data_IF_567746499004
#
_entry.id   IF_567746499004
#
_cell.length_a   1.000
_cell.length_b   1.000
_cell.length_c   1.000
_cell.angle_alpha   90.00
_cell.angle_beta   90.00
_cell.angle_gamma   90.00
#
_symmetry.space_group_name_H-M   'P 1'
#
loop_
_entity.id
_entity.type
_entity.pdbx_description
1 polymer ?
#
# COMPACT_ATOMS: atom_id res chain seq x y z
N UNK A 1 -7.16 42.67 -11.30
CA UNK A 1 -5.48 42.75 -10.81
C UNK A 1 -5.20 41.50 -10.78
N UNK A 2 -4.19 41.05 -10.77
CA UNK A 2 -3.45 39.90 -10.53
C UNK A 2 -3.68 39.46 -9.63
N UNK A 3 -3.56 38.05 -9.55
CA UNK A 3 -3.79 37.23 -7.92
C UNK A 3 -2.26 37.47 -7.28
N UNK A 4 -1.76 37.75 -6.45
CA UNK A 4 -0.37 37.77 -5.51
C UNK A 4 -0.61 36.59 -4.45
N UNK A 5 0.77 35.71 -4.66
CA UNK A 5 1.04 34.39 -4.32
C UNK A 5 1.84 34.40 -3.36
N UNK A 6 1.74 34.19 -2.10
CA UNK A 6 2.74 34.11 -0.45
C UNK A 6 2.92 32.88 -0.36
N UNK A 7 4.08 32.08 -0.99
CA UNK A 7 4.46 30.78 -0.65
C UNK A 7 4.92 30.03 0.18
N UNK A 8 5.25 30.87 1.42
CA UNK A 8 5.83 30.65 2.73
C UNK A 8 5.32 31.79 3.26
N UNK A 9 4.39 31.26 4.37
CA UNK A 9 4.33 31.74 5.81
C UNK A 9 5.31 32.08 6.73
N UNK A 10 5.48 32.99 7.91
CA UNK A 10 6.87 32.99 8.39
C UNK A 10 7.10 31.75 9.28
N UNK A 11 8.81 32.21 9.45
CA UNK A 11 9.43 30.55 9.55
C UNK A 11 10.11 30.84 11.62
N UNK A 12 9.28 32.29 11.74
CA UNK A 12 10.43 32.89 13.29
C UNK A 12 9.93 32.11 14.57
N UNK A 13 11.17 31.43 15.48
CA UNK A 13 10.25 30.83 16.34
C UNK A 13 9.67 31.69 17.97
N UNK A 14 9.34 33.16 16.97
CA UNK A 14 9.16 34.34 18.10
C UNK A 14 7.37 34.74 17.86
N UNK A 15 7.32 34.29 17.02
CA UNK A 15 5.46 34.77 16.63
C UNK A 15 5.24 33.35 15.75
N UNK A 16 3.80 33.54 16.02
CA UNK A 16 2.91 32.04 15.55
C UNK A 16 2.82 32.63 13.80
N UNK A 17 3.08 31.99 13.09
CA UNK A 17 2.56 31.76 11.89
C UNK A 17 1.22 32.85 11.36
N UNK A 18 0.11 32.21 11.58
CA UNK A 18 -1.11 32.70 11.51
C UNK A 18 -1.43 34.34 12.08
N UNK A 19 -0.90 34.44 13.27
CA UNK A 19 -0.81 36.15 14.09
C UNK A 19 -0.23 37.03 12.93
N UNK A 20 0.88 36.44 12.25
CA UNK A 20 1.56 37.28 10.80
C UNK A 20 0.91 37.58 10.26
N UNK A 21 0.57 36.35 9.29
CA UNK A 21 -0.57 36.25 8.10
C UNK A 21 -1.68 37.12 8.25
N UNK A 22 -2.46 37.01 9.30
CA UNK A 22 -3.60 38.10 9.93
C UNK A 22 -3.24 39.50 9.89
N UNK A 23 -2.16 39.79 11.03
CA UNK A 23 -1.76 41.15 10.12
C UNK A 23 -1.32 41.63 8.74
N UNK A 24 -1.15 40.92 8.44
CA UNK A 24 -0.65 40.58 6.59
C UNK A 24 -2.06 41.29 5.68
N UNK A 25 -3.03 40.45 6.15
CA UNK A 25 -4.43 40.98 5.74
C UNK A 25 -4.87 42.07 6.24
N UNK A 26 -4.96 42.16 7.54
CA UNK A 26 -5.90 43.37 8.60
C UNK A 26 -4.88 44.97 7.90
N UNK A 27 -3.48 44.91 7.68
CA UNK A 27 -2.79 46.16 7.45
C UNK A 27 -2.37 46.17 5.59
N UNK A 28 -3.23 45.38 4.87
CA UNK A 28 -2.80 45.62 4.07
C UNK A 28 -1.47 44.77 3.18
N UNK A 29 -0.85 44.50 3.64
CA UNK A 29 0.62 44.16 3.72
C UNK A 29 0.86 42.87 2.29
N UNK A 30 0.38 42.89 1.29
CA UNK A 30 0.26 41.52 0.52
C UNK A 30 1.68 42.18 -0.59
N UNK A 31 2.58 40.30 -0.16
CA UNK A 31 3.97 40.70 -1.11
C UNK A 31 3.72 39.06 -1.65
N UNK A 32 4.14 39.29 -2.98
CA UNK A 32 4.52 38.05 -3.44
C UNK A 32 6.26 37.34 -2.82
N UNK A 33 6.11 36.31 -2.71
CA UNK A 33 6.94 35.68 -1.56
C UNK A 33 7.04 34.62 -2.59
N UNK A 34 8.48 34.38 -3.70
CA UNK A 34 8.84 33.11 -3.35
C UNK A 34 8.89 31.27 -2.82
N UNK A 35 8.57 30.37 -3.24
CA UNK A 35 8.81 29.29 -3.00
C UNK A 35 10.22 28.96 -2.08
N UNK A 36 9.76 28.39 -0.69
CA UNK A 36 10.90 27.75 -0.10
C UNK A 36 11.37 26.43 -0.24
N UNK A 37 12.45 26.01 0.26
CA UNK A 37 13.01 24.67 0.14
C UNK A 37 12.50 24.03 1.65
N UNK A 38 11.31 23.13 1.59
CA UNK A 38 11.62 22.41 2.77
C UNK A 38 10.33 22.49 3.46
N UNK A 39 9.56 22.55 4.66
CA UNK A 39 8.07 22.56 5.03
C UNK A 39 7.83 24.47 5.18
N UNK A 40 6.54 24.98 5.08
CA UNK A 40 5.84 26.08 5.23
C UNK A 40 4.90 25.46 5.87
N UNK A 41 4.76 26.80 6.98
CA UNK A 41 3.96 26.34 8.06
C UNK A 41 2.56 26.57 7.19
N UNK A 42 2.27 27.20 5.86
CA UNK A 42 0.98 27.78 4.88
C UNK A 42 1.23 28.46 4.06
N UNK A 43 0.70 28.84 3.50
CA UNK A 43 0.70 29.56 2.02
C UNK A 43 -0.82 30.62 1.87
N UNK A 44 -0.49 31.43 1.15
CA UNK A 44 -1.28 32.49 0.86
C UNK A 44 -1.47 32.93 -1.03
N UNK A 45 -3.02 32.85 -1.21
CA UNK A 45 -3.04 33.44 -2.39
C UNK A 45 -4.36 34.47 -2.00
N UNK A 46 -4.01 35.82 -2.72
CA UNK A 46 -4.61 37.33 -2.59
C UNK A 46 -5.29 37.34 -3.69
N UNK A 47 -6.08 37.88 -3.84
CA UNK A 47 -7.08 38.08 -4.98
C UNK A 47 -7.53 39.62 -4.88
N UNK A 48 -6.38 40.91 -4.82
CA UNK A 48 -7.41 42.38 -4.54
C UNK A 48 -8.47 42.47 -5.30
N UNK A 49 -9.68 43.21 -5.04
CA UNK A 49 -10.98 43.20 -5.79
C UNK A 49 -10.90 44.85 -5.01
N UNK A 50 -11.65 45.50 -5.81
CA UNK A 50 -12.22 46.59 -6.16
C UNK A 50 -14.16 46.64 -6.42
N UNK A 51 -14.53 46.52 -5.33
CA UNK A 51 -16.65 46.75 -5.23
C UNK A 51 -16.93 47.89 -5.17
N UNK A 52 -17.95 48.46 -6.12
CA UNK A 52 -18.56 49.88 -6.14
C UNK A 52 -19.77 49.13 -5.36
N UNK A 53 -20.45 50.23 -4.96
CA UNK A 53 -21.35 49.89 -3.73
C UNK A 53 -22.79 49.13 -4.79
N UNK A 54 -23.13 47.72 -4.53
CA UNK A 54 -24.36 47.17 -4.95
C UNK A 54 -23.44 46.53 -5.71
N UNK A 55 -22.15 46.13 -6.33
CA UNK A 55 -21.35 45.05 -7.34
C UNK A 55 -21.14 43.97 -6.61
N UNK A 56 -20.93 43.23 -7.31
CA UNK A 56 -20.90 41.47 -6.80
C UNK A 56 -20.06 40.93 -7.84
N UNK A 57 -19.38 40.65 -7.17
CA UNK A 57 -17.66 39.63 -7.94
C UNK A 57 -17.57 38.11 -7.35
N UNK A 58 -17.50 37.50 -8.48
CA UNK A 58 -17.09 36.23 -8.22
C UNK A 58 -15.69 35.34 -8.69
N UNK A 59 -15.44 34.91 -7.53
CA UNK A 59 -13.94 34.62 -7.25
C UNK A 59 -13.65 32.72 -7.70
N UNK A 60 -13.37 32.72 -8.51
CA UNK A 60 -13.35 30.90 -8.90
C UNK A 60 -11.96 30.77 -8.08
N UNK A 61 -12.45 29.68 -7.03
CA UNK A 61 -10.87 29.19 -6.57
C UNK A 61 -10.81 27.63 -7.02
N UNK A 62 -9.30 27.06 -7.95
CA UNK A 62 -9.12 25.31 -7.90
C UNK A 62 -8.36 25.28 -7.23
N UNK A 63 -8.58 24.12 -6.16
CA UNK A 63 -7.80 23.74 -5.42
C UNK A 63 -7.66 21.90 -5.86
N UNK A 64 -6.24 21.92 -6.07
CA UNK A 64 -5.63 21.16 -6.98
C UNK A 64 -4.41 20.26 -5.81
N UNK A 65 -5.00 19.19 -5.30
CA UNK A 65 -4.02 18.34 -4.50
C UNK A 65 -3.28 17.37 -5.38
N UNK A 66 -1.76 17.48 -4.94
CA UNK A 66 -0.86 16.81 -5.95
C UNK A 66 0.05 16.71 -5.05
N UNK A 67 0.12 15.03 -4.72
CA UNK A 67 1.21 14.02 -3.68
C UNK A 67 1.85 13.32 -4.71
N UNK A 68 2.89 13.27 -5.00
CA UNK A 68 3.50 12.24 -6.47
C UNK A 68 4.46 11.02 -5.69
N UNK A 69 4.60 11.73 -4.18
CA UNK A 69 5.12 10.51 -3.03
C UNK A 69 4.62 11.07 -1.85
N UNK A 70 3.50 10.02 -1.78
CA UNK A 70 3.12 9.74 -0.25
C UNK A 70 3.17 8.92 0.87
N UNK A 71 4.47 9.25 1.74
CA UNK A 71 4.67 8.56 2.71
C UNK A 71 3.43 8.80 3.89
N UNK A 72 2.21 8.81 3.89
CA UNK A 72 1.07 8.90 5.14
C UNK A 72 0.77 7.49 5.22
N UNK A 73 1.03 7.22 6.46
CA UNK A 73 0.30 5.92 6.66
C UNK A 73 -0.49 5.60 7.51
N UNK A 74 -1.67 6.60 7.74
CA UNK A 74 -2.99 6.14 8.19
C UNK A 74 -3.58 5.43 7.17
N UNK A 75 -3.36 3.99 6.88
CA UNK A 75 -4.05 3.07 5.94
C UNK A 75 -3.07 3.21 5.07
N UNK A 76 -1.62 3.21 5.47
CA UNK A 76 -0.44 3.08 4.79
C UNK A 76 -1.16 3.39 3.01
N UNK A 77 -0.57 4.27 2.67
CA UNK A 77 -0.27 4.76 0.90
C UNK A 77 0.20 3.35 0.42
N UNK A 78 -1.18 2.73 -0.15
CA UNK A 78 -0.80 1.46 -1.30
C UNK A 78 0.61 1.91 -1.79
N UNK A 79 1.26 1.24 -2.19
CA UNK A 79 2.58 1.25 -3.34
C UNK A 79 2.38 0.09 -4.14
N UNK A 80 1.22 0.71 -5.50
CA UNK A 80 0.94 -0.14 -6.50
C UNK A 80 2.32 -1.33 -7.21
N UNK A 81 2.07 -2.38 -6.85
CA UNK A 81 3.07 -3.18 -8.23
C UNK A 81 4.60 -2.50 -7.51
N UNK A 82 4.74 -2.58 -5.76
CA UNK A 82 5.60 -2.75 -6.03
C UNK A 82 6.32 -3.62 -4.77
N UNK A 83 5.67 -4.48 -4.27
CA UNK A 83 6.10 -5.90 -3.55
C UNK A 83 6.94 -6.50 -3.64
N UNK A 84 7.69 -6.82 -5.32
CA UNK A 84 8.37 -7.44 -5.51
C UNK A 84 8.81 -7.19 -6.68
N UNK A 85 9.34 -5.27 -6.58
CA UNK A 85 10.12 -4.96 -7.44
C UNK A 85 12.04 -4.94 -7.27
N UNK A 86 12.51 -5.65 -6.34
CA UNK A 86 13.34 -5.94 -5.87
C UNK A 86 14.58 -7.42 -5.98
N UNK A 87 14.34 -7.72 -4.89
CA UNK A 87 15.31 -9.19 -5.29
C UNK A 87 14.98 -10.30 -4.06
N UNK A 88 15.23 -11.53 -4.54
CA UNK A 88 14.46 -12.44 -3.12
C UNK A 88 15.34 -11.79 -2.02
N UNK A 89 14.11 -11.85 -0.65
CA UNK A 89 14.75 -11.32 0.54
C UNK A 89 15.91 -12.31 1.54
N UNK A 90 16.73 -11.67 2.25
CA UNK A 90 17.70 -12.69 2.69
C UNK A 90 16.57 -12.99 4.21
N UNK A 91 16.23 -13.64 4.49
CA UNK A 91 15.19 -14.29 5.50
C UNK A 91 14.33 -12.94 6.11
N UNK A 92 14.36 -12.45 7.27
CA UNK A 92 13.65 -11.51 7.86
C UNK A 92 13.70 -10.33 7.33
N UNK A 93 12.70 -9.32 7.06
CA UNK A 93 12.81 -7.83 6.40
C UNK A 93 13.08 -7.33 7.61
N UNK A 94 13.68 -5.31 6.98
CA UNK A 94 13.19 -4.97 8.52
C UNK A 94 12.32 -4.41 8.81
N UNK A 95 11.70 -4.90 10.08
CA UNK A 95 10.83 -4.07 10.83
C UNK A 95 10.12 -5.43 11.43
N UNK A 96 10.00 -6.51 9.99
CA UNK A 96 9.00 -7.94 10.00
C UNK A 96 9.31 -9.29 11.39
N UNK A 97 8.63 -9.52 11.98
CA UNK A 97 9.12 -10.29 13.24
C UNK A 97 9.90 -11.68 12.59
N UNK A 98 10.76 -12.53 13.19
CA UNK A 98 11.65 -13.32 12.60
C UNK A 98 11.06 -14.46 11.38
N UNK A 99 11.36 -14.24 10.60
CA UNK A 99 10.73 -15.16 9.32
C UNK A 99 11.71 -16.85 9.70
N UNK A 100 11.08 -17.78 9.27
CA UNK A 100 11.54 -18.94 9.74
C UNK A 100 11.07 -20.42 8.45
N UNK A 101 11.68 -21.46 8.41
CA UNK A 101 11.05 -22.51 8.09
C UNK A 101 11.43 -22.50 6.43
N UNK A 102 11.90 -21.60 5.93
CA UNK A 102 12.75 -21.44 4.23
C UNK A 102 14.08 -22.38 4.25
N UNK A 103 14.23 -22.84 3.15
CA UNK A 103 15.36 -23.13 2.33
C UNK A 103 16.12 -22.56 2.02
N UNK A 104 17.61 -22.95 2.76
CA UNK A 104 18.76 -21.52 1.87
C UNK A 104 18.73 -20.76 3.04
N UNK A 105 19.09 -19.21 2.11
CA UNK A 105 19.28 -17.85 2.78
C UNK A 105 18.29 -17.00 2.30
N UNK A 106 17.40 -17.19 1.61
CA UNK A 106 16.60 -16.25 0.76
C UNK A 106 15.25 -16.80 0.12
N UNK A 107 14.18 -16.05 0.26
CA UNK A 107 12.62 -16.49 0.03
C UNK A 107 12.22 -15.29 -0.82
N UNK A 108 10.85 -15.69 -1.63
CA UNK A 108 10.09 -14.60 -1.92
C UNK A 108 8.88 -14.14 -0.76
N UNK A 109 9.28 -12.65 0.00
CA UNK A 109 8.98 -12.02 0.68
C UNK A 109 8.70 -10.44 0.48
N UNK A 110 7.04 -10.68 -0.01
CA UNK A 110 6.06 -9.06 0.09
C UNK A 110 6.55 -8.17 0.70
N UNK A 111 6.96 -8.53 2.24
CA UNK A 111 7.22 -7.63 3.20
C UNK A 111 8.20 -6.74 3.19
N UNK A 112 9.09 -7.29 2.43
CA UNK A 112 10.51 -6.30 2.18
C UNK A 112 10.19 -5.45 1.15
N UNK A 113 11.28 -4.16 1.93
CA UNK A 113 11.09 -2.96 2.12
C UNK A 113 10.03 -2.11 1.77
N UNK A 114 8.67 -2.24 2.52
CA UNK A 114 7.82 -1.23 3.02
C UNK A 114 6.50 -2.26 3.68
N UNK A 115 7.07 -3.12 4.30
CA UNK A 115 5.94 -3.76 5.20
C UNK A 115 4.85 -4.66 4.57
N UNK A 116 3.42 -4.23 5.03
CA UNK A 116 2.56 -4.94 4.50
C UNK A 116 1.86 -3.80 4.08
N UNK A 117 2.13 -2.77 3.78
CA UNK A 117 1.75 -1.19 2.47
C UNK A 117 2.11 -1.49 1.29
N UNK A 118 2.74 -2.73 0.76
CA UNK A 118 3.30 -2.70 -0.77
C UNK A 118 2.33 -3.80 -1.18
N UNK A 119 2.12 -3.28 -2.53
CA UNK A 119 1.39 -4.99 -3.47
C UNK A 119 1.75 -5.07 -4.01
N UNK A 120 1.71 -6.18 -4.82
CA UNK A 120 1.82 -6.48 -6.49
C UNK A 120 1.71 -7.70 -6.62
N UNK A 121 2.03 -8.08 -7.69
CA UNK A 121 2.01 -9.67 -8.33
C UNK A 121 2.95 -10.12 -9.09
N UNK A 122 3.73 -11.75 -8.96
CA UNK A 122 5.03 -12.33 -9.61
C UNK A 122 4.55 -13.67 -9.72
N UNK A 123 5.07 -14.00 -10.90
CA UNK A 123 4.81 -15.05 -11.71
C UNK A 123 5.79 -15.96 -12.05
N UNK A 124 5.61 -17.20 -12.01
CA UNK A 124 6.52 -18.28 -12.64
C UNK A 124 6.44 -18.08 -14.47
N UNK A 125 7.62 -18.41 -14.75
CA UNK A 125 7.15 -19.06 -16.42
C UNK A 125 6.63 -20.29 -16.68
N UNK A 126 5.77 -20.68 -17.61
CA UNK A 126 4.88 -21.63 -18.18
C UNK A 126 5.74 -23.19 -17.97
N UNK A 127 5.56 -23.86 -17.21
CA UNK A 127 6.06 -24.77 -17.33
C UNK A 127 4.71 -26.24 -17.72
N UNK A 128 5.22 -27.37 -18.38
CA UNK A 128 4.82 -28.37 -18.18
C UNK A 128 4.15 -28.91 -17.07
N UNK A 129 3.28 -29.57 -16.77
CA UNK A 129 3.14 -30.66 -15.51
C UNK A 129 3.26 -31.97 -15.98
N UNK A 130 4.34 -32.19 -15.84
CA UNK A 130 4.93 -33.76 -15.96
C UNK A 130 4.99 -34.55 -14.69
N UNK A 131 4.90 -33.96 -13.76
CA UNK A 131 5.02 -34.29 -12.30
C UNK A 131 3.83 -34.27 -11.58
N UNK A 132 3.70 -35.20 -10.77
CA UNK A 132 1.87 -35.90 -10.21
C UNK A 132 1.73 -34.51 -9.12
N UNK A 133 2.89 -33.96 -8.63
CA UNK A 133 2.62 -33.31 -7.45
C UNK A 133 3.84 -31.92 -7.45
N UNK A 134 3.70 -30.53 -7.37
CA UNK A 134 4.11 -29.66 -6.45
C UNK A 134 4.13 -29.37 -5.33
N UNK A 135 5.19 -29.02 -4.46
CA UNK A 135 5.58 -28.82 -2.97
C UNK A 135 6.18 -27.53 -3.25
N UNK A 136 5.73 -26.59 -2.26
CA UNK A 136 6.23 -25.36 -1.68
C UNK A 136 6.42 -24.98 -0.41
N UNK A 137 6.85 -24.09 0.08
CA UNK A 137 7.05 -23.44 1.75
C UNK A 137 6.23 -22.52 1.42
N UNK A 138 5.43 -21.92 2.36
CA UNK A 138 4.20 -20.39 2.21
C UNK A 138 4.29 -20.47 3.65
N UNK A 139 4.35 -19.01 3.90
CA UNK A 139 3.75 -17.88 5.30
C UNK A 139 2.94 -16.97 4.69
N UNK A 140 2.97 -16.10 5.79
CA UNK A 140 2.34 -14.66 5.83
C UNK A 140 0.87 -14.72 5.96
N UNK A 141 0.16 -13.76 5.30
CA UNK A 141 -1.56 -13.49 5.43
C UNK A 141 -2.14 -15.22 5.22
N UNK A 142 -3.09 -14.62 5.44
CA UNK A 142 -4.68 -15.79 4.80
C UNK A 142 -5.57 -15.39 3.91
N UNK A 143 -5.39 -14.34 3.65
CA UNK A 143 -6.55 -14.03 2.63
C UNK A 143 -6.10 -14.55 1.31
N UNK A 144 -6.65 -15.58 0.75
CA UNK A 144 -7.36 -16.08 -0.25
C UNK A 144 -7.17 -15.37 -1.50
N UNK A 145 -7.89 -14.54 -1.75
CA UNK A 145 -8.16 -13.40 -2.61
C UNK A 145 -6.97 -12.50 -2.60
N UNK A 146 -6.26 -12.45 -1.67
CA UNK A 146 -5.28 -10.92 -1.41
C UNK A 146 -3.72 -11.48 -1.18
N UNK A 147 -3.82 -12.50 -0.56
CA UNK A 147 -2.48 -12.71 0.01
C UNK A 147 -2.19 -14.31 -0.51
N UNK A 148 -1.83 -14.80 -1.46
CA UNK A 148 -1.93 -15.90 -1.90
C UNK A 148 -0.95 -16.69 -2.69
N UNK A 149 -0.57 -17.78 -2.98
CA UNK A 149 0.11 -18.34 -3.98
C UNK A 149 -0.97 -19.48 -4.71
N UNK A 150 -0.96 -19.48 -6.32
CA UNK A 150 -2.14 -19.85 -6.90
C UNK A 150 -1.89 -20.72 -8.06
N UNK A 151 -1.90 -21.60 -8.95
CA UNK A 151 -2.16 -22.15 -9.64
C UNK A 151 -2.67 -21.85 -10.67
N UNK A 152 -2.39 -21.47 -11.98
CA UNK A 152 -3.23 -21.15 -13.24
C UNK A 152 -2.32 -22.26 -14.27
N UNK A 153 -3.89 -22.91 -14.74
CA UNK A 153 -4.03 -23.32 -15.50
C UNK A 153 -5.10 -23.22 -16.72
N UNK A 154 -4.85 -23.33 -18.28
CA UNK A 154 -5.73 -22.99 -19.54
C UNK A 154 -6.16 -21.16 -18.70
N UNK A 155 -5.55 -20.15 -18.10
CA UNK A 155 -5.87 -19.06 -17.70
C UNK A 155 -6.47 -18.83 -16.41
N UNK A 156 -6.72 -20.22 -16.20
CA UNK A 156 -7.62 -20.05 -14.61
C UNK A 156 -6.88 -20.62 -13.01
N UNK A 157 -7.31 -19.64 -12.12
CA UNK A 157 -7.09 -20.45 -10.77
C UNK A 157 -7.38 -21.62 -10.38
N UNK A 158 -6.88 -22.92 -10.40
CA UNK A 158 -7.07 -24.35 -9.85
C UNK A 158 -7.09 -24.59 -8.54
N UNK A 159 -5.41 -24.02 -8.03
CA UNK A 159 -5.64 -23.87 -6.54
C UNK A 159 -5.36 -23.26 -5.49
N UNK A 160 -4.84 -23.26 -4.74
CA UNK A 160 -4.89 -21.67 -3.64
C UNK A 160 -4.35 -22.23 -2.84
N UNK A 161 -3.06 -21.66 -2.00
CA UNK A 161 -2.40 -21.62 -0.70
C UNK A 161 -2.00 -20.28 -0.28
N UNK A 162 -2.39 -20.58 0.92
CA UNK A 162 -2.16 -19.21 1.96
C UNK A 162 -1.35 -19.16 3.12
N UNK A 163 -0.62 -18.54 3.38
CA UNK A 163 -0.05 -18.62 4.84
C UNK A 163 -1.09 -18.93 5.96
N UNK A 164 -1.05 -18.76 7.37
CA UNK A 164 -1.38 -19.03 8.22
C UNK A 164 -1.31 -17.86 9.54
N UNK A 165 -0.83 -17.00 9.42
CA UNK A 165 -0.63 -15.59 9.96
C UNK A 165 0.61 -15.77 10.61
N UNK A 166 1.55 -16.30 10.29
CA UNK A 166 2.40 -16.41 10.90
C UNK A 166 3.94 -16.56 9.94
N UNK A 167 5.17 -15.95 10.59
CA UNK A 167 6.32 -15.70 9.92
C UNK A 167 6.98 -16.94 9.89
N UNK A 168 6.39 -18.24 10.26
CA UNK A 168 7.05 -19.44 9.93
C UNK A 168 6.02 -20.22 8.95
N UNK A 169 6.99 -20.50 7.44
CA UNK A 169 6.41 -21.15 6.38
C UNK A 169 6.14 -22.58 7.09
N UNK A 170 4.86 -22.85 6.29
CA UNK A 170 4.95 -24.56 6.02
C UNK A 170 4.83 -24.98 5.12
N UNK A 171 4.88 -26.53 4.85
CA UNK A 171 4.88 -26.98 3.59
C UNK A 171 3.34 -27.38 3.03
N UNK A 172 3.44 -26.49 1.69
CA UNK A 172 2.06 -27.01 1.24
C UNK A 172 2.08 -28.17 -0.14
N UNK A 173 1.32 -28.83 -0.52
CA UNK A 173 1.55 -30.06 -1.36
C UNK A 173 0.11 -29.91 -2.56
N UNK A 174 0.23 -29.80 -3.41
CA UNK A 174 -0.74 -30.06 -4.59
C UNK A 174 -0.68 -31.19 -5.42
N UNK A 175 -1.71 -31.47 -5.75
CA UNK A 175 -1.66 -33.11 -6.30
C UNK A 175 -2.54 -32.18 -7.99
N UNK A 176 -1.41 -32.72 -8.81
CA UNK A 176 -1.43 -32.28 -9.70
C UNK A 176 -2.08 -33.25 -10.85
N UNK A 177 -2.02 -34.51 -10.55
CA UNK A 177 -2.81 -35.22 -11.43
C UNK A 177 -4.04 -34.84 -12.57
N UNK A 178 -5.19 -34.26 -12.25
CA UNK A 178 -6.16 -33.57 -12.64
C UNK A 178 -5.80 -32.65 -14.16
N UNK A 179 -4.56 -32.37 -13.90
CA UNK A 179 -3.76 -31.01 -14.91
C UNK A 179 -2.80 -31.72 -15.81
N UNK A 180 -2.27 -33.12 -15.42
CA UNK A 180 -1.42 -33.98 -16.28
C UNK A 180 -1.31 -33.69 -17.94
N UNK A 181 -0.46 -32.73 -17.98
CA UNK A 181 -0.10 -32.95 -19.40
C UNK A 181 -0.43 -31.47 -20.09
N UNK A 182 -0.96 -30.93 -19.08
CA UNK A 182 -1.12 -29.41 -19.35
C UNK A 182 -0.16 -28.10 -19.02
N UNK A 183 -0.14 -27.58 -19.51
CA UNK A 183 0.93 -25.94 -18.83
C UNK A 183 0.10 -24.90 -18.26
N UNK A 184 0.90 -25.23 -17.15
CA UNK A 184 0.67 -23.84 -16.10
C UNK A 184 1.94 -23.00 -16.16
N UNK A 185 0.99 -21.87 -14.74
CA UNK A 185 2.36 -21.12 -14.15
C UNK A 185 1.81 -21.06 -12.32
N UNK A 186 2.84 -20.64 -11.74
CA UNK A 186 2.65 -20.32 -10.33
C UNK A 186 2.68 -18.38 -10.14
N UNK A 187 1.79 -18.02 -9.63
CA UNK A 187 0.81 -16.78 -9.36
C UNK A 187 0.79 -16.43 -8.05
N UNK A 188 1.87 -16.13 -7.74
CA UNK A 188 1.75 -15.46 -6.11
C UNK A 188 1.45 -14.07 -6.32
N UNK A 189 0.37 -13.48 -5.32
CA UNK A 189 -0.52 -12.22 -4.97
C UNK A 189 -0.03 -11.72 -3.98
N UNK A 190 0.04 -10.48 -3.90
CA UNK A 190 0.43 -9.72 -2.98
C UNK A 190 -0.47 -8.60 -3.01
N UNK A 191 -1.81 -7.99 -2.60
CA UNK A 191 -2.43 -7.07 -2.73
C UNK A 191 -3.19 -6.37 -1.54
N UNK A 192 -3.15 -7.18 -0.78
CA UNK A 192 -3.65 -7.23 1.29
C UNK A 192 -2.61 -5.41 1.54
N UNK A 193 -3.08 -4.40 2.24
CA UNK A 193 -2.56 -3.52 2.76
C UNK A 193 -2.36 -3.63 4.37
N UNK A 194 -3.44 -4.39 4.92
CA UNK A 194 -4.17 -4.38 6.38
C UNK A 194 -2.74 -5.55 7.01
N UNK A 195 -2.44 -5.58 8.61
CA UNK A 195 -1.98 -6.67 9.39
C UNK A 195 -2.32 -7.91 8.83
N UNK A 196 -0.72 -8.66 8.49
CA UNK A 196 -0.17 -9.93 8.01
C UNK A 196 -0.66 -9.35 6.37
N UNK A 197 -0.92 -8.41 5.88
CA UNK A 197 -1.11 -7.98 4.62
C UNK A 197 0.18 -8.55 3.67
N UNK A 198 0.68 -9.36 3.63
CA UNK A 198 1.91 -10.14 3.02
C UNK A 198 1.78 -11.80 2.66
N UNK A 199 2.85 -11.97 1.92
CA UNK A 199 3.19 -13.59 1.60
C UNK A 199 4.40 -13.44 1.18
N UNK A 200 4.78 -14.90 2.28
CA UNK A 200 6.22 -15.80 2.33
C UNK A 200 5.64 -16.89 1.33
N UNK A 201 6.73 -16.84 0.38
CA UNK A 201 6.87 -17.76 -0.37
C UNK A 201 8.54 -18.69 -0.53
N UNK A 202 8.80 -19.98 -0.88
CA UNK A 202 9.64 -20.72 -1.20
C UNK A 202 9.86 -22.08 -1.97
N UNK A 203 11.12 -22.62 -2.61
CA UNK A 203 11.16 -24.05 -2.77
C UNK A 203 9.86 -24.43 -3.72
N UNK A 204 9.61 -24.10 -5.05
CA UNK A 204 8.91 -24.71 -5.31
C UNK A 204 9.40 -25.76 -6.03
N UNK A 205 8.81 -26.78 -5.74
CA UNK A 205 9.45 -28.09 -6.55
C UNK A 205 7.69 -29.04 -7.01
N UNK A 206 8.77 -29.43 -8.67
CA UNK A 206 7.81 -30.87 -8.77
C UNK A 206 8.25 -32.18 -8.63
N UNK A 207 7.55 -33.28 -8.01
CA UNK A 207 7.92 -34.35 -7.61
C UNK A 207 6.49 -35.42 -7.80
N UNK A 208 6.86 -36.68 -8.09
CA UNK A 208 6.20 -37.69 -8.32
C UNK A 208 6.06 -38.47 -6.82
N UNK A 209 6.97 -37.42 -6.09
CA UNK A 209 6.75 -38.70 -4.48
C UNK A 209 6.18 -37.56 -3.72
N UNK A 210 4.92 -38.14 -3.49
CA UNK A 210 4.27 -37.05 -2.26
C UNK A 210 4.79 -36.50 -1.11
N UNK A 211 5.88 -37.70 -0.14
CA UNK A 211 6.71 -37.47 0.78
C UNK A 211 8.21 -37.34 0.58
N UNK A 212 7.87 -36.25 -0.29
CA UNK A 212 9.57 -36.10 -1.05
C UNK A 212 10.26 -35.05 0.02
N UNK A 213 11.49 -35.19 0.55
CA UNK A 213 11.67 -34.06 1.17
C UNK A 213 12.41 -32.76 0.51
N UNK A 214 11.24 -32.05 0.99
CA UNK A 214 11.72 -30.93 0.40
C UNK A 214 12.80 -29.57 1.07
N UNK A 215 13.30 -30.16 2.16
CA UNK A 215 14.75 -29.23 2.64
C UNK A 215 16.21 -30.60 2.18
N UNK A 216 15.44 -31.51 1.46
CA UNK A 216 16.52 -32.29 0.72
C UNK A 216 15.69 -33.09 -0.33
N UNK A 217 16.05 -32.78 -1.79
CA UNK A 217 15.49 -32.82 -2.93
C UNK A 217 16.09 -34.40 -3.36
N UNK A 218 15.48 -35.08 -3.72
CA UNK A 218 15.99 -36.37 -4.83
C UNK A 218 16.41 -35.84 -6.31
N UNK A 219 16.99 -36.51 -6.33
CA UNK A 219 17.54 -36.47 -8.39
C UNK A 219 16.29 -36.34 -9.32
N UNK A 220 15.30 -36.94 -8.96
CA UNK A 220 14.22 -37.43 -9.92
C UNK A 220 13.10 -36.36 -9.60
N UNK A 221 13.70 -35.17 -8.49
CA UNK A 221 12.45 -34.41 -8.57
C UNK A 221 12.81 -32.88 -9.24
N UNK A 222 12.60 -32.16 -9.31
CA UNK A 222 12.67 -30.74 -10.38
C UNK A 222 12.46 -29.30 -9.67
N UNK A 223 13.06 -28.73 -9.04
CA UNK A 223 13.15 -27.43 -8.74
C UNK A 223 12.40 -26.49 -9.95
N UNK A 224 11.63 -25.49 -9.24
CA UNK A 224 11.41 -24.55 -10.36
C UNK A 224 11.84 -23.37 -9.62
N UNK A 225 11.85 -22.96 -8.34
CA UNK A 225 12.03 -21.85 -7.72
C UNK A 225 13.09 -21.96 -6.19
N UNK A 226 14.02 -22.07 -6.12
CA UNK A 226 14.48 -21.92 -4.70
C UNK A 226 14.96 -20.41 -4.07
N UNK A 227 14.89 -19.35 -4.83
CA UNK A 227 15.44 -17.99 -4.48
C UNK A 227 16.17 -17.69 -4.41
N UNK A 228 17.32 -18.33 -3.91
CA UNK A 228 18.62 -18.49 -3.77
C UNK A 228 20.07 -17.48 -4.54
N UNK A 229 19.28 -16.74 -5.70
CA UNK A 229 19.96 -15.78 -6.22
C UNK A 229 19.87 -14.41 -5.81
N UNK A 230 20.37 -13.16 -6.51
CA UNK A 230 20.11 -11.96 -6.64
C UNK A 230 19.07 -11.64 -7.68
N UNK A 231 18.28 -11.98 -7.78
CA UNK A 231 17.31 -12.18 -9.10
C UNK A 231 16.47 -12.92 -8.96
N UNK A 232 15.11 -12.28 -9.23
CA UNK A 232 14.08 -13.23 -9.56
C UNK A 232 14.07 -14.73 -10.73
N UNK A 233 15.42 -14.69 -11.05
CA UNK A 233 15.53 -15.64 -12.06
C UNK A 233 14.52 -15.30 -13.42
N UNK A 234 14.05 -16.09 -14.07
CA UNK A 234 12.89 -16.43 -15.23
C UNK A 234 11.67 -15.84 -14.53
N UNK A 235 11.53 -15.68 -13.19
CA UNK A 235 10.04 -15.27 -12.43
C UNK A 235 10.10 -13.41 -13.50
N UNK A 236 8.60 -13.40 -13.63
CA UNK A 236 8.30 -11.61 -13.90
C UNK A 236 7.66 -11.16 -12.81
N UNK A 237 7.72 -10.04 -12.61
CA UNK A 237 6.61 -9.08 -11.80
C UNK A 237 5.74 -8.74 -12.99
N UNK A 238 4.45 -8.73 -12.39
CA UNK A 238 3.51 -8.36 -13.55
C UNK A 238 2.78 -7.08 -13.06
N UNK A 239 2.41 -6.27 -13.69
CA UNK A 239 1.38 -5.35 -13.83
C UNK A 239 0.34 -5.40 -12.99
N UNK A 240 0.28 -4.95 -12.04
CA UNK A 240 -1.14 -5.69 -11.11
C UNK A 240 -1.77 -4.80 -10.86
N UNK A 241 -2.54 -3.89 -11.71
CA UNK A 241 -2.85 -2.45 -11.80
C UNK A 241 -4.43 -2.65 -12.13
N UNK A 242 -4.36 -3.35 -13.15
CA UNK A 242 -5.94 -3.76 -13.26
C UNK A 242 -6.29 -4.87 -12.05
N UNK A 243 -5.97 -5.63 -11.45
CA UNK A 243 -6.44 -6.90 -10.83
C UNK A 243 -6.46 -5.60 -9.20
N UNK A 244 -5.77 -4.67 -8.88
CA UNK A 244 -5.88 -3.64 -7.76
C UNK A 244 -7.26 -2.99 -8.31
N UNK A 245 -7.55 -3.07 -8.99
CA UNK A 245 -8.34 -2.28 -9.50
C UNK A 245 -9.98 -2.70 -8.91
N UNK A 246 -10.04 -3.72 -9.62
CA UNK A 246 -11.12 -4.46 -9.53
C UNK A 246 -11.05 -5.07 -7.94
N UNK A 247 -10.12 -5.86 -7.39
CA UNK A 247 -10.28 -5.76 -6.19
C UNK A 247 -10.45 -4.64 -5.37
N UNK A 248 -10.34 -3.38 -5.89
CA UNK A 248 -10.95 -2.03 -4.76
C UNK A 248 -12.39 -2.17 -5.32
N UNK A 249 -13.08 -2.29 -6.38
CA UNK A 249 -14.51 -2.19 -6.97
C UNK A 249 -15.00 -3.45 -6.20
N UNK A 250 -14.68 -4.22 -6.14
CA UNK A 250 -15.14 -5.83 -5.39
C UNK A 250 -15.23 -5.64 -4.02
N UNK A 251 -14.89 -5.07 -3.25
CA UNK A 251 -14.27 -4.70 -1.83
C UNK A 251 -15.62 -3.69 -1.17
N UNK A 252 -16.29 -3.10 -2.57
CA UNK A 252 -17.13 -1.55 -2.54
C UNK A 252 -16.24 -0.80 -1.68
N UNK A 253 -15.92 -0.22 -2.53
CA UNK A 253 -15.13 1.01 -2.28
C UNK A 253 -14.87 1.50 -0.51
N UNK A 254 -13.54 1.37 -0.35
CA UNK A 254 -12.93 1.13 1.11
C UNK A 254 -13.61 3.03 1.95
N UNK A 255 -13.48 3.94 1.15
CA UNK A 255 -14.44 5.13 0.91
C UNK A 255 -15.57 5.11 1.33
N UNK A 256 -16.03 3.95 1.21
CA UNK A 256 -17.21 3.43 1.43
C UNK A 256 -17.44 3.11 2.12
N UNK A 257 -16.70 2.52 3.16
CA UNK A 257 -16.96 1.66 4.74
C UNK A 257 -16.25 3.05 5.23
N UNK A 258 -15.81 3.88 5.30
CA UNK A 258 -15.85 4.92 6.30
C UNK A 258 -16.54 6.38 5.57
N UNK A 259 -17.29 6.35 4.21
CA UNK A 259 -17.97 7.24 4.08
C UNK A 259 -19.50 7.03 5.11
N UNK A 260 -20.03 6.02 5.04
CA UNK A 260 -21.00 5.99 6.34
C UNK A 260 -20.58 6.66 7.42
N UNK A 261 -19.70 6.77 8.00
CA UNK A 261 -19.46 6.97 9.30
C UNK A 261 -19.33 8.81 9.41
N UNK A 262 -18.61 9.41 8.53
CA UNK A 262 -18.85 10.51 7.90
C UNK A 262 -19.82 11.10 7.69
N UNK A 263 -20.83 10.34 6.00
CA UNK A 263 -21.56 10.96 5.70
C UNK A 263 -22.99 10.96 6.92
N UNK A 264 -23.29 9.93 7.59
CA UNK A 264 -24.32 9.63 8.77
C UNK A 264 -23.84 10.27 9.92
N UNK A 265 -22.67 11.00 10.01
CA UNK A 265 -22.40 11.97 11.21
C UNK A 265 -22.32 13.48 10.96
N UNK A 266 -22.39 13.62 9.89
CA UNK A 266 -21.96 15.02 9.34
C UNK A 266 -22.43 15.01 7.56
N UNK A 267 -23.77 16.03 7.59
CA UNK A 267 -24.94 16.65 6.67
C UNK A 267 -24.34 17.25 5.76
N UNK A 268 -23.31 18.11 6.33
CA UNK A 268 -23.29 18.79 5.61
C UNK A 268 -21.63 19.34 5.94
N UNK A 269 -21.12 20.88 5.59
CA UNK A 269 -19.68 21.24 6.07
C UNK A 269 -19.76 21.90 7.44
N UNK A 270 -20.90 22.49 7.79
CA UNK A 270 -21.31 23.45 8.63
C UNK A 270 -21.40 22.66 10.13
N UNK A 271 -21.90 21.22 9.49
CA UNK A 271 -21.50 20.56 10.49
C UNK A 271 -20.69 20.00 10.97
N UNK A 272 -19.72 19.89 10.48
CA UNK A 272 -18.20 19.57 10.56
C UNK A 272 -17.26 20.70 10.82
N UNK A 273 -18.09 21.93 10.74
CA UNK A 273 -17.10 23.08 11.46
C UNK A 273 -18.02 23.12 12.75
N UNK A 274 -19.18 22.96 12.95
CA UNK A 274 -20.01 23.10 14.36
C UNK A 274 -19.39 21.98 15.30
N UNK A 275 -18.85 21.04 14.93
CA UNK A 275 -18.26 20.05 15.97
C UNK A 275 -16.83 20.20 16.06
N UNK A 276 -15.95 20.38 14.98
CA UNK A 276 -14.52 21.33 15.13
C UNK A 276 -15.19 22.25 16.17
N UNK A 277 -15.76 23.52 16.18
CA UNK A 277 -15.63 24.04 17.34
C UNK A 277 -16.55 23.77 18.90
N UNK A 278 -16.96 23.30 18.75
CA UNK A 278 -17.59 22.71 19.97
C UNK A 278 -16.41 21.76 20.74
N UNK A 279 -15.86 21.32 19.95
CA UNK A 279 -14.40 20.40 20.54
C UNK A 279 -13.12 21.72 21.35
N UNK A 280 -13.25 22.43 20.32
CA UNK A 280 -12.00 23.58 20.50
C UNK A 280 -12.49 24.46 21.61
N UNK A 281 -14.16 24.15 22.18
CA UNK A 281 -14.47 25.06 23.23
C UNK A 281 -14.50 24.11 24.66
N UNK A 282 -14.35 22.79 24.20
CA UNK A 282 -14.45 21.93 25.48
C UNK A 282 -12.36 21.85 25.63
N UNK A 283 -11.48 22.00 25.02
CA UNK A 283 -10.44 22.03 25.27
C UNK A 283 -9.54 23.06 25.69
N UNK A 284 -10.05 24.44 25.89
CA UNK A 284 -10.34 25.46 26.02
C UNK A 284 -10.89 25.94 27.64
N UNK A 285 -11.92 24.78 27.80
CA UNK A 285 -12.85 24.71 29.17
C UNK A 285 -11.64 23.81 29.79
N UNK A 286 -11.10 22.76 29.91
CA UNK A 286 -10.70 21.87 30.11
C UNK A 286 -9.20 22.57 30.93
N UNK A 287 -8.77 23.25 29.96
CA UNK A 287 -6.83 24.26 29.84
C UNK A 287 -7.60 24.71 30.67
N UNK A 288 -8.23 25.51 31.20
CA UNK A 288 -8.68 26.71 32.76
C UNK A 288 -9.50 25.60 33.37
N UNK A 289 -9.52 24.61 33.56
CA UNK A 289 -9.45 23.50 35.01
C UNK A 289 -8.15 23.31 35.28
N UNK A 290 -7.38 22.99 34.43
CA UNK A 290 -5.65 23.00 35.46
C UNK A 290 -4.85 24.14 35.42
N UNK A 291 -5.28 25.66 35.09
CA UNK A 291 -4.57 26.64 35.47
C UNK A 291 -4.89 26.99 36.88
#
# INVERSE_FOLDING_TARGET
>A
AAAVVHHCWFRGASFDPQTVVWDNIRYGRIADKQPVKGVAPGASVYVPLTLQPGETKTVKVNFCWYLPDSNLSIGGARKVGQAFTGMPCKGTASGQQPVSGFVGKQLLNSFDRGGDGLTGIIQSPEFNIGKRYLKFLVGGGSQADRTSVNLVVDGKIVETAVGNQTETLSETVWDLKPYQGKKAFVKVIDLDVYPWGHILADQFVLTDNRNEDIYNLSSTSTLLADFESNSWGDWQVVDSSEEEKQFLADEGDVEATYRPWYSERFKSLNEVIGYWDANQAMLEENSRLFS
#
